data_IF_127209628813
#
_entry.id   IF_127209628813
#
_cell.length_a   1.000
_cell.length_b   1.000
_cell.length_c   1.000
_cell.angle_alpha   90.00
_cell.angle_beta   90.00
_cell.angle_gamma   90.00
#
_symmetry.space_group_name_H-M   'P 1'
#
loop_
_entity.id
_entity.type
_entity.pdbx_description
1 polymer ?
#
# COMPACT_ATOMS: atom_id res chain seq x y z
N UNK A 1 25.90 -73.25 -25.17
CA UNK A 1 26.41 -72.20 -24.48
C UNK A 1 24.85 -70.91 -23.81
N UNK A 2 24.44 -71.15 -22.99
CA UNK A 2 25.05 -69.76 -21.52
C UNK A 2 25.09 -68.54 -22.26
N UNK A 3 24.40 -67.34 -21.67
CA UNK A 3 23.82 -67.10 -20.55
C UNK A 3 22.56 -66.10 -20.22
N UNK A 4 21.73 -65.62 -20.14
CA UNK A 4 21.39 -65.68 -18.38
C UNK A 4 21.14 -64.30 -18.40
N UNK A 5 19.95 -64.03 -17.15
CA UNK A 5 20.15 -62.46 -16.33
C UNK A 5 19.07 -61.41 -17.43
N UNK A 6 18.08 -60.92 -16.58
CA UNK A 6 17.65 -60.74 -15.63
C UNK A 6 16.41 -59.64 -15.76
N UNK A 7 14.62 -60.46 -15.17
CA UNK A 7 13.79 -60.11 -15.28
C UNK A 7 13.17 -59.73 -13.88
N UNK A 8 13.87 -58.26 -13.54
CA UNK A 8 12.87 -57.71 -11.95
C UNK A 8 14.06 -56.22 -11.84
N UNK A 9 13.77 -54.95 -12.06
CA UNK A 9 13.91 -54.00 -11.23
C UNK A 9 13.28 -52.67 -11.67
N UNK A 10 12.68 -52.42 -12.59
CA UNK A 10 12.22 -51.43 -13.05
C UNK A 10 11.27 -50.65 -12.19
N UNK A 11 10.27 -51.24 -11.71
CA UNK A 11 9.05 -50.97 -10.54
C UNK A 11 9.21 -50.62 -8.81
N UNK A 12 10.39 -50.60 -8.73
CA UNK A 12 10.44 -50.42 -7.09
C UNK A 12 10.97 -48.68 -6.96
N UNK A 13 12.15 -48.52 -8.19
CA UNK A 13 12.52 -47.31 -7.53
C UNK A 13 11.65 -45.62 -7.98
N UNK A 14 10.31 -46.17 -9.27
CA UNK A 14 9.58 -45.55 -9.28
C UNK A 14 8.44 -44.90 -8.27
N UNK A 15 8.39 -46.10 -7.88
CA UNK A 15 7.11 -45.92 -6.86
C UNK A 15 8.14 -45.44 -5.63
N UNK A 16 9.34 -45.70 -5.45
CA UNK A 16 9.53 -44.75 -4.23
C UNK A 16 10.04 -43.02 -4.20
N UNK A 17 10.00 -42.70 -5.80
CA UNK A 17 10.23 -41.29 -6.08
C UNK A 17 9.18 -40.82 -5.92
N UNK A 18 7.95 -41.18 -6.38
CA UNK A 18 6.75 -40.61 -6.46
C UNK A 18 5.85 -40.28 -4.99
N UNK A 19 6.27 -41.45 -4.18
CA UNK A 19 6.14 -41.48 -2.70
C UNK A 19 7.32 -40.17 -1.69
N UNK A 20 8.54 -40.34 -2.30
CA UNK A 20 9.23 -39.29 -1.60
C UNK A 20 8.68 -37.71 -2.03
N UNK A 21 8.15 -37.47 -3.26
CA UNK A 21 8.00 -36.45 -4.00
C UNK A 21 6.70 -35.69 -3.32
N UNK A 22 5.47 -36.79 -3.05
CA UNK A 22 4.26 -36.61 -2.22
C UNK A 22 4.40 -35.76 -0.70
N UNK A 23 5.14 -36.18 0.27
CA UNK A 23 5.13 -35.88 1.73
C UNK A 23 5.59 -34.25 1.39
N UNK A 24 7.02 -33.81 0.28
CA UNK A 24 7.37 -32.55 0.69
C UNK A 24 6.50 -31.49 -0.13
N UNK A 25 5.58 -31.98 -1.37
CA UNK A 25 4.36 -31.09 -1.84
C UNK A 25 3.35 -31.23 -1.00
N UNK A 26 2.85 -31.97 -0.18
CA UNK A 26 1.76 -32.06 0.75
C UNK A 26 1.99 -31.00 2.06
N UNK A 27 3.58 -31.23 2.51
CA UNK A 27 3.90 -30.19 3.40
C UNK A 27 4.04 -28.69 2.74
N UNK A 28 4.35 -28.76 1.62
CA UNK A 28 4.57 -27.09 1.24
C UNK A 28 3.28 -26.75 0.58
N UNK A 29 1.97 -27.51 0.81
CA UNK A 29 0.79 -27.27 0.43
C UNK A 29 0.21 -26.85 1.69
N UNK A 30 0.37 -27.51 3.14
CA UNK A 30 0.43 -27.40 4.05
C UNK A 30 0.39 -25.76 4.96
N UNK A 31 2.37 -25.61 4.96
CA UNK A 31 2.38 -24.93 5.36
C UNK A 31 2.55 -23.51 4.38
N UNK A 32 1.64 -23.51 2.86
CA UNK A 32 0.83 -22.35 2.66
C UNK A 32 -0.62 -21.99 2.66
N UNK A 33 -1.16 -23.14 3.20
CA UNK A 33 -2.15 -23.41 3.66
C UNK A 33 -2.26 -22.41 5.05
N UNK A 34 -1.63 -22.74 5.82
CA UNK A 34 -1.36 -22.10 7.20
C UNK A 34 -0.98 -20.73 7.04
N UNK A 35 -0.31 -20.42 6.67
CA UNK A 35 0.08 -18.69 5.68
C UNK A 35 -1.68 -18.15 5.11
N UNK A 36 -2.09 -18.94 4.57
CA UNK A 36 -3.23 -18.88 3.29
C UNK A 36 -4.59 -19.24 4.43
N UNK A 37 -4.72 -19.62 5.42
CA UNK A 37 -5.70 -19.59 5.87
C UNK A 37 -6.51 -18.74 7.10
N UNK A 38 -5.33 -17.94 8.10
CA UNK A 38 -5.13 -16.97 8.75
C UNK A 38 -5.29 -15.29 7.86
N UNK A 39 -4.21 -15.62 7.02
CA UNK A 39 -4.17 -14.32 6.12
C UNK A 39 -5.61 -14.10 4.77
N UNK A 40 -6.18 -15.30 4.34
CA UNK A 40 -7.19 -15.36 3.77
C UNK A 40 -8.71 -15.15 4.19
N UNK A 41 -8.29 -15.25 5.85
CA UNK A 41 -9.91 -15.49 6.57
C UNK A 41 -10.14 -14.33 6.56
N UNK A 42 -9.27 -13.51 6.49
CA UNK A 42 -8.99 -11.84 6.49
C UNK A 42 -9.58 -11.22 5.75
N UNK A 43 -8.84 -11.17 4.16
CA UNK A 43 -9.21 -11.12 3.33
C UNK A 43 -10.22 -11.89 2.32
N UNK A 44 -10.71 -12.80 2.57
CA UNK A 44 -12.24 -13.77 2.75
C UNK A 44 -13.04 -12.47 3.09
N UNK A 45 -13.23 -12.31 4.34
CA UNK A 45 -14.09 -11.00 4.78
C UNK A 45 -14.53 -9.95 4.36
N UNK A 46 -12.88 -9.52 3.52
CA UNK A 46 -12.78 -8.52 2.53
C UNK A 46 -13.70 -8.70 1.23
N UNK A 47 -13.77 -10.17 0.53
CA UNK A 47 -13.87 -10.38 -0.67
C UNK A 47 -15.32 -11.13 -0.60
N UNK A 48 -16.45 -11.09 0.38
CA UNK A 48 -17.90 -11.39 0.42
C UNK A 48 -18.33 -10.24 -0.30
N UNK A 49 -18.62 -10.43 -1.57
CA UNK A 49 -19.59 -9.57 -2.46
C UNK A 49 -21.14 -9.82 -1.96
N UNK A 50 -21.48 -9.29 -0.80
CA UNK A 50 -22.56 -9.16 -0.19
C UNK A 50 -22.78 -7.25 -0.46
N UNK A 51 -24.31 -7.05 -0.38
CA UNK A 51 -24.87 -5.50 -0.44
C UNK A 51 -24.29 -4.94 0.93
N UNK A 52 -23.28 -5.03 1.90
CA UNK A 52 -23.00 -4.89 3.26
C UNK A 52 -21.39 -3.57 2.97
N UNK A 53 -20.32 -4.19 1.35
CA UNK A 53 -18.96 -4.12 1.71
C UNK A 53 -19.30 -2.32 0.80
N UNK A 54 -20.20 -2.58 0.02
CA UNK A 54 -20.20 -0.91 -1.11
C UNK A 54 -20.76 0.09 0.28
N UNK A 55 -21.67 0.03 0.95
CA UNK A 55 -21.56 1.11 1.82
C UNK A 55 -20.72 1.52 2.83
N UNK A 56 -19.96 0.24 3.19
CA UNK A 56 -18.66 0.59 4.03
C UNK A 56 -17.24 1.87 3.38
N UNK A 57 -17.49 0.86 2.16
CA UNK A 57 -16.41 1.81 0.84
C UNK A 57 -17.00 2.97 0.86
N UNK A 58 -18.18 3.61 0.26
CA UNK A 58 -18.65 4.85 0.41
C UNK A 58 -18.80 5.46 1.35
N UNK A 59 -18.65 5.23 2.62
CA UNK A 59 -18.34 6.15 3.61
C UNK A 59 -16.81 6.20 4.43
N UNK A 60 -16.00 5.25 3.88
CA UNK A 60 -14.50 5.70 4.10
C UNK A 60 -14.09 6.11 2.87
N UNK A 61 -14.56 6.35 1.68
CA UNK A 61 -13.80 6.88 1.01
C UNK A 61 -15.14 8.03 0.34
N UNK A 62 -15.78 8.83 1.00
CA UNK A 62 -16.34 9.34 0.81
C UNK A 62 -15.79 10.99 -0.20
N UNK A 63 -16.52 11.35 -1.35
CA UNK A 63 -15.86 12.39 -1.95
C UNK A 63 -14.33 12.13 -2.55
N UNK A 64 -13.97 10.72 -2.71
CA UNK A 64 -13.05 10.57 -3.68
C UNK A 64 -13.33 10.28 -4.98
N UNK A 65 -14.23 10.23 -5.81
CA UNK A 65 -15.01 9.39 -6.91
C UNK A 65 -14.85 11.48 -7.64
N UNK A 66 -15.42 12.33 -7.07
CA UNK A 66 -15.89 13.60 -7.17
C UNK A 66 -14.25 14.70 -6.95
N UNK A 67 -13.31 13.96 -6.75
CA UNK A 67 -11.93 14.59 -6.45
C UNK A 67 -11.06 13.96 -7.65
N UNK A 68 -11.04 13.19 -7.95
CA UNK A 68 -10.27 12.10 -8.80
C UNK A 68 -10.19 13.21 -10.19
N UNK A 69 -11.30 13.27 -10.62
CA UNK A 69 -11.97 13.89 -12.25
C UNK A 69 -11.17 15.09 -12.16
N UNK A 70 -11.34 15.62 -10.91
CA UNK A 70 -10.27 17.01 -10.96
C UNK A 70 -8.70 17.31 -10.84
N UNK A 71 -8.06 16.45 -10.78
CA UNK A 71 -6.47 15.68 -10.00
C UNK A 71 -5.94 14.72 -10.88
N UNK A 72 -6.61 13.90 -11.91
CA UNK A 72 -6.18 13.01 -12.60
C UNK A 72 -5.59 14.21 -13.79
N UNK A 73 -4.72 13.51 -14.83
CA UNK A 73 -4.35 13.48 -16.02
C UNK A 73 -5.16 12.92 -17.08
N UNK A 74 -4.78 13.41 -18.24
CA UNK A 74 -5.33 12.82 -19.31
C UNK A 74 -6.06 11.70 -19.31
N UNK A 75 -4.58 10.74 -19.04
CA UNK A 75 -5.04 9.27 -19.22
C UNK A 75 -5.49 8.65 -17.53
N UNK A 76 -6.04 9.43 -17.10
CA UNK A 76 -6.70 9.01 -15.45
C UNK A 76 -5.38 8.69 -15.39
N UNK A 77 -3.86 8.90 -15.14
CA UNK A 77 -3.22 8.83 -13.69
C UNK A 77 -3.16 9.74 -12.83
N UNK A 78 -3.34 9.92 -11.58
CA UNK A 78 -3.39 10.56 -10.03
C UNK A 78 -1.64 10.38 -9.70
N UNK A 79 -1.02 11.46 -9.40
CA UNK A 79 0.42 11.32 -8.35
C UNK A 79 -0.06 11.02 -6.88
N UNK A 80 -0.54 10.47 -6.28
CA UNK A 80 -0.49 10.25 -4.94
C UNK A 80 0.67 10.00 -4.04
N UNK A 81 0.53 10.74 -3.00
CA UNK A 81 1.18 10.65 -1.63
C UNK A 81 0.81 11.26 -0.11
N UNK A 82 1.08 10.52 0.91
CA UNK A 82 0.38 10.56 2.15
C UNK A 82 1.15 11.37 3.00
N UNK A 83 0.44 12.15 3.88
CA UNK A 83 0.96 13.42 5.10
C UNK A 83 -0.08 12.62 6.24
N UNK A 84 0.82 12.70 7.44
CA UNK A 84 0.32 13.47 9.20
C UNK A 84 0.71 14.92 9.77
N UNK A 85 0.12 14.89 10.51
CA UNK A 85 0.93 16.08 11.48
C UNK A 85 2.32 16.32 11.06
N UNK A 86 2.90 15.39 11.97
CA UNK A 86 4.18 15.06 11.77
C UNK A 86 4.89 15.52 10.85
N UNK A 87 4.51 15.40 10.09
CA UNK A 87 5.24 15.91 8.17
C UNK A 87 4.68 16.69 7.94
N UNK A 88 3.71 17.56 8.32
CA UNK A 88 2.79 19.03 7.79
C UNK A 88 3.33 19.85 8.19
N UNK A 89 4.04 19.97 9.89
CA UNK A 89 4.49 20.83 10.54
C UNK A 89 5.49 22.21 9.65
N UNK A 90 4.87 23.23 9.32
CA UNK A 90 5.72 24.65 8.93
C UNK A 90 6.74 24.38 8.59
N UNK A 91 8.14 24.53 7.64
CA UNK A 91 9.05 24.33 6.90
C UNK A 91 9.50 22.95 7.44
N UNK A 92 8.35 21.79 7.44
CA UNK A 92 8.91 19.96 7.00
C UNK A 92 8.64 20.03 5.95
N UNK A 93 8.75 17.95 5.78
CA UNK A 93 8.75 17.82 4.83
C UNK A 93 7.68 17.51 3.67
N UNK A 94 6.05 18.03 3.78
CA UNK A 94 5.05 18.59 2.92
C UNK A 94 5.79 19.80 2.22
N UNK A 95 5.85 20.70 3.39
CA UNK A 95 6.89 22.17 2.63
C UNK A 95 7.75 21.58 1.35
N UNK A 96 8.91 21.13 2.01
CA UNK A 96 10.25 21.05 0.74
C UNK A 96 9.24 19.91 -0.40
N UNK A 97 8.92 18.83 -0.01
CA UNK A 97 8.65 18.36 -0.80
C UNK A 97 7.74 19.26 -2.22
N UNK A 98 6.44 20.49 -1.64
CA UNK A 98 6.34 21.22 -2.68
C UNK A 98 6.62 21.97 -3.33
N UNK A 99 7.61 22.01 -2.79
CA UNK A 99 8.88 23.28 -3.37
C UNK A 99 9.67 22.25 -4.50
N UNK A 100 10.20 21.27 -3.92
CA UNK A 100 10.58 20.66 -5.08
C UNK A 100 10.01 20.41 -6.32
N UNK A 101 8.64 20.35 -7.00
CA UNK A 101 8.19 20.52 -8.15
C UNK A 101 8.11 21.89 -8.03
N UNK A 102 7.89 22.79 -7.88
CA UNK A 102 7.70 24.30 -8.25
C UNK A 102 9.37 24.48 -8.29
N UNK A 103 10.20 24.37 -7.99
CA UNK A 103 11.62 24.58 -8.58
C UNK A 103 12.22 23.72 -9.44
N UNK A 104 11.12 22.23 -9.45
CA UNK A 104 11.70 21.31 -10.62
C UNK A 104 11.91 21.56 -11.90
N UNK A 105 12.90 21.37 -12.67
CA UNK A 105 12.97 21.44 -14.14
C UNK A 105 11.71 21.21 -14.97
N UNK A 106 10.44 21.98 -15.46
CA UNK A 106 9.43 21.36 -16.34
C UNK A 106 8.56 20.14 -15.63
N UNK A 107 8.74 20.08 -13.54
CA UNK A 107 7.70 19.45 -13.44
C UNK A 107 6.48 20.17 -12.52
N UNK A 108 6.68 21.67 -12.16
CA UNK A 108 5.84 21.95 -11.65
C UNK A 108 4.97 21.98 -12.38
N UNK A 109 3.88 21.63 -13.64
CA UNK A 109 2.39 21.47 -13.65
C UNK A 109 2.10 20.02 -12.65
N UNK A 110 3.24 19.31 -11.79
CA UNK A 110 2.51 17.83 -11.97
C UNK A 110 2.03 18.49 -10.71
N UNK A 111 1.79 19.63 -10.22
CA UNK A 111 1.15 19.69 -8.93
C UNK A 111 -0.22 19.74 -8.96
N UNK A 112 -1.01 20.22 -10.29
CA UNK A 112 -2.27 19.52 -10.56
C UNK A 112 -2.48 18.63 -10.64
N UNK A 113 -1.51 17.63 -10.42
CA UNK A 113 -1.72 16.04 -10.28
C UNK A 113 -1.74 15.19 -9.33
N UNK A 114 -1.13 16.12 -8.57
CA UNK A 114 -0.75 15.66 -7.39
C UNK A 114 -2.31 15.33 -6.19
N UNK A 115 -2.56 14.56 -5.75
CA UNK A 115 -3.04 13.85 -4.40
C UNK A 115 -2.58 13.72 -3.07
N UNK A 116 -2.63 14.87 -2.15
CA UNK A 116 -2.01 14.76 -1.33
C UNK A 116 -3.12 13.99 -0.22
N UNK A 117 -3.00 12.80 0.65
CA UNK A 117 -4.00 12.09 1.26
C UNK A 117 -3.37 12.46 2.90
N UNK A 118 -3.95 13.26 3.47
CA UNK A 118 -3.69 13.42 4.80
C UNK A 118 -4.68 12.43 6.13
N UNK A 119 -3.50 11.68 6.89
CA UNK A 119 -4.10 10.37 7.56
C UNK A 119 -4.61 11.11 8.82
N UNK A 120 -4.49 12.69 9.19
CA UNK A 120 -5.21 13.01 10.55
C UNK A 120 -5.57 14.38 10.47
N UNK A 121 -6.50 15.13 11.05
CA UNK A 121 -7.00 16.09 10.91
C UNK A 121 -5.99 17.53 10.84
N UNK A 122 -4.80 17.66 11.78
CA UNK A 122 -3.85 18.21 11.85
C UNK A 122 -3.05 18.51 10.69
N UNK A 123 -2.78 17.01 9.73
CA UNK A 123 -1.95 17.29 8.11
C UNK A 123 -3.02 17.49 7.60
N UNK A 124 -4.28 17.04 7.29
CA UNK A 124 -5.25 17.71 6.24
C UNK A 124 -5.36 19.72 6.34
N UNK A 125 -5.77 19.90 7.35
CA UNK A 125 -6.02 21.35 7.41
C UNK A 125 -4.58 22.26 7.06
N UNK A 126 -3.60 21.46 7.10
CA UNK A 126 -2.20 22.36 7.07
C UNK A 126 -2.01 21.78 5.26
N UNK A 127 -2.48 20.50 5.27
CA UNK A 127 -2.43 20.24 3.47
C UNK A 127 -3.00 21.24 2.71
N UNK A 128 -4.50 22.02 3.31
CA UNK A 128 -5.70 22.51 2.60
C UNK A 128 -4.81 24.00 2.36
N UNK A 129 -4.07 24.48 3.45
CA UNK A 129 -3.30 25.78 3.39
C UNK A 129 -2.41 26.15 2.91
N UNK A 130 -1.52 25.03 1.90
CA UNK A 130 -0.58 24.68 1.10
C UNK A 130 -0.08 24.43 -0.62
N UNK A 131 -1.40 23.31 -0.47
CA UNK A 131 -2.15 23.05 -1.92
C UNK A 131 -3.62 22.50 -2.15
N UNK A 132 -3.75 22.81 -3.24
CA UNK A 132 -5.61 22.93 -3.44
C UNK A 132 -5.99 21.15 -3.70
N UNK A 133 -5.32 20.01 -3.76
CA UNK A 133 -5.92 19.05 -3.78
C UNK A 133 -5.82 17.91 -2.54
N UNK A 134 -6.20 17.85 -1.47
CA UNK A 134 -6.13 17.51 -0.25
C UNK A 134 -7.23 16.37 -0.14
N UNK A 135 -7.26 15.13 0.54
CA UNK A 135 -7.77 14.17 0.57
C UNK A 135 -7.70 13.89 2.40
N UNK A 136 -9.12 13.80 3.27
CA UNK A 136 -8.49 13.07 4.57
C UNK A 136 -9.45 12.01 4.56
N UNK A 137 -8.62 10.94 4.98
CA UNK A 137 -8.79 9.74 4.65
C UNK A 137 -8.85 8.98 6.51
N UNK A 138 -10.28 9.57 6.41
CA UNK A 138 -10.26 8.56 8.00
C UNK A 138 -10.48 7.42 8.00
N UNK A 139 -9.92 6.61 7.68
CA UNK A 139 -10.28 5.00 7.92
C UNK A 139 -9.55 4.54 8.76
N UNK A 140 -8.93 4.86 10.04
CA UNK A 140 -7.93 4.59 10.86
C UNK A 140 -8.25 4.61 12.61
N UNK A 141 -8.94 3.44 12.97
CA UNK A 141 -9.09 3.96 14.43
C UNK A 141 -7.90 4.13 15.69
N UNK A 142 -6.34 4.51 14.86
CA UNK A 142 -5.01 4.49 15.75
C UNK A 142 -5.09 6.00 14.98
N UNK A 143 -4.35 6.71 16.12
CA UNK A 143 -4.39 8.05 15.96
C UNK A 143 -2.63 8.17 15.24
N UNK A 144 -2.83 8.68 14.17
CA UNK A 144 -1.21 8.39 13.22
C UNK A 144 -0.65 10.18 13.34
N UNK A 145 -0.76 10.99 13.61
CA UNK A 145 -0.24 12.19 14.38
C UNK A 145 0.68 12.19 14.04
N UNK A 146 1.73 11.21 14.85
CA UNK A 146 3.41 10.89 15.11
C UNK A 146 3.83 9.99 14.56
N UNK A 147 4.99 9.94 13.72
CA UNK A 147 6.00 9.08 13.67
C UNK A 147 5.95 7.71 13.95
N UNK A 148 5.51 7.21 13.51
CA UNK A 148 5.38 5.53 14.02
C UNK A 148 6.93 4.27 13.80
N UNK A 149 6.40 3.76 15.33
CA UNK A 149 8.05 2.93 14.73
C UNK A 149 7.80 1.47 13.85
N UNK A 150 8.96 1.57 13.30
CA UNK A 150 9.37 0.51 12.19
C UNK A 150 8.74 -0.79 13.04
N UNK A 151 7.66 -1.86 12.00
CA UNK A 151 6.69 -3.12 12.53
C UNK A 151 5.91 -2.94 13.74
N UNK A 152 5.89 -1.91 13.84
CA UNK A 152 4.36 -1.35 15.35
C UNK A 152 3.37 -1.99 14.34
N UNK A 153 2.15 -2.25 15.57
CA UNK A 153 0.62 -2.88 14.84
C UNK A 153 0.37 -1.61 14.10
N UNK A 154 0.69 0.11 14.48
CA UNK A 154 0.09 1.02 14.19
C UNK A 154 1.12 1.68 12.51
N UNK A 155 2.28 1.37 12.10
CA UNK A 155 2.63 0.95 11.15
C UNK A 155 2.37 0.13 10.52
N UNK A 156 1.59 -0.87 10.65
CA UNK A 156 1.76 -1.64 9.97
C UNK A 156 -0.39 -1.58 9.13
N UNK A 157 -1.01 -0.73 10.39
CA UNK A 157 -2.52 -0.58 10.01
C UNK A 157 -2.01 1.01 9.31
N UNK A 158 -0.98 1.54 8.80
CA UNK A 158 -0.85 2.43 7.92
C UNK A 158 -0.64 2.12 6.19
N UNK A 159 0.36 1.28 6.81
CA UNK A 159 0.29 0.39 5.38
C UNK A 159 -0.68 -0.48 4.62
N UNK A 160 -1.52 -0.92 5.53
CA UNK A 160 -3.29 -1.36 4.89
C UNK A 160 -3.51 -0.18 4.75
N UNK A 161 -3.39 0.77 5.06
CA UNK A 161 -4.50 2.18 5.06
C UNK A 161 -4.30 2.73 3.39
N UNK A 162 -2.86 2.60 3.25
CA UNK A 162 -2.26 3.30 2.25
C UNK A 162 -2.90 1.85 0.94
N UNK A 163 -2.85 0.37 0.84
CA UNK A 163 -3.22 -0.48 0.23
C UNK A 163 -4.24 -0.16 -0.25
N UNK A 164 -5.53 -0.12 0.77
CA UNK A 164 -6.70 0.24 0.20
C UNK A 164 -7.25 1.53 -0.08
N UNK A 165 -6.33 2.78 0.58
CA UNK A 165 -6.89 3.65 -0.98
C UNK A 165 -6.42 3.17 -1.86
N UNK A 166 -5.45 2.91 -1.92
CA UNK A 166 -4.57 2.93 -3.72
C UNK A 166 -5.41 1.65 -4.31
N UNK A 167 -5.71 0.73 -3.70
CA UNK A 167 -6.93 -0.52 -4.43
C UNK A 167 -8.34 0.29 -4.70
N UNK A 168 -8.46 1.03 -3.93
CA UNK A 168 -9.90 2.00 -4.61
C UNK A 168 -9.76 3.08 -5.40
N UNK A 169 -8.43 3.41 -5.43
CA UNK A 169 -8.66 3.95 -6.79
C UNK A 169 -8.58 3.29 -8.17
N UNK A 170 -8.13 1.98 -7.98
CA UNK A 170 -7.64 1.24 -9.30
C UNK A 170 -9.16 1.11 -9.27
N UNK A 171 -10.40 0.68 -8.37
CA UNK A 171 -11.94 -0.05 -8.51
C UNK A 171 -12.76 1.33 -8.98
N UNK A 172 -11.88 2.93 -9.04
CA UNK A 172 -12.84 3.73 -9.07
C UNK A 172 -12.58 3.79 -11.14
N UNK A 173 -11.01 3.12 -11.33
CA UNK A 173 -11.23 3.28 -12.83
C UNK A 173 -9.88 4.42 -13.51
N UNK A 174 -9.05 4.80 -12.45
CA UNK A 174 -7.60 5.40 -12.71
C UNK A 174 -6.37 4.84 -12.08
N UNK A 175 -5.58 5.29 -12.88
CA UNK A 175 -3.85 4.74 -12.80
C UNK A 175 -3.36 5.46 -11.36
N UNK A 176 -2.15 5.07 -10.69
CA UNK A 176 -1.53 5.95 -9.92
C UNK A 176 0.03 5.85 -9.73
N UNK A 177 0.54 7.29 -9.48
CA UNK A 177 2.21 7.09 -9.29
C UNK A 177 2.21 7.03 -7.58
N UNK A 178 2.61 6.23 -6.92
CA UNK A 178 2.71 6.91 -5.45
C UNK A 178 4.02 7.26 -5.22
N UNK A 179 4.24 8.37 -4.56
CA UNK A 179 5.56 8.76 -4.28
C UNK A 179 5.72 8.27 -2.54
N UNK A 180 6.63 7.18 -2.31
CA UNK A 180 7.22 7.11 -0.89
C UNK A 180 7.71 8.20 -0.08
N UNK A 181 6.67 9.41 0.96
CA UNK A 181 7.47 9.81 1.69
C UNK A 181 7.79 8.86 3.00
N UNK A 182 8.38 8.98 3.49
CA UNK A 182 8.94 7.92 4.67
C UNK A 182 8.36 8.22 5.61
N UNK A 183 6.98 7.83 6.05
CA UNK A 183 6.54 8.27 7.28
C UNK A 183 7.03 7.94 8.44
N UNK A 184 7.58 6.57 7.95
CA UNK A 184 8.53 5.64 8.71
C UNK A 184 10.19 6.22 9.33
N UNK A 185 10.60 6.61 8.64
CA UNK A 185 11.98 6.84 9.09
C UNK A 185 11.28 8.20 10.08
N UNK A 186 12.39 8.09 11.25
CA UNK A 186 12.76 8.93 12.32
C UNK A 186 12.48 10.33 11.91
N UNK A 187 11.87 11.42 12.55
CA UNK A 187 12.12 12.54 12.56
C UNK A 187 13.98 13.25 12.59
N UNK A 188 14.72 12.05 13.45
CA UNK A 188 15.95 12.61 13.84
C UNK A 188 16.94 12.40 12.36
N UNK A 189 16.27 11.79 11.50
CA UNK A 189 17.18 11.59 10.09
C UNK A 189 16.73 13.21 9.42
N UNK A 190 15.83 13.70 9.65
CA UNK A 190 15.47 15.16 8.43
C UNK A 190 15.38 16.20 9.30
N UNK A 191 16.33 16.30 9.85
CA UNK A 191 17.10 17.98 9.96
C UNK A 191 17.63 18.45 9.17
N UNK A 192 16.96 19.14 8.34
CA UNK A 192 17.80 20.74 8.02
C UNK A 192 18.57 21.07 8.46
N UNK A 193 19.59 20.89 7.24
CA UNK A 193 20.82 22.08 7.95
C UNK A 193 20.29 23.29 7.25
N UNK A 194 20.98 23.98 8.80
CA UNK A 194 20.26 25.10 8.96
C UNK A 194 21.76 26.09 8.16
N UNK A 195 21.06 26.44 6.70
CA UNK A 195 21.62 27.51 5.94
C UNK A 195 21.83 29.14 6.73
N UNK A 196 22.60 29.18 7.37
CA UNK A 196 23.12 30.83 7.97
C UNK A 196 23.48 31.11 6.61
#
# INVERSE_FOLDING_TARGET
MGLGFGRKEAGSHAVSFLLGTALPTALLFLLASDRLGEGLSSISRSWGSGPASDGANEVIFKGLPELLPRVAMEDRTVIITSVNEAWAQPGSLLDLYLESFRDGVDIAHLLNHLLEVALDARGFERCKAVHPHCYFLNATSVDMSSAKPFMSPDCLELVWTKLTFQQRVLELGYNFLFTARSSIIPSQHFQSPSFH
#
